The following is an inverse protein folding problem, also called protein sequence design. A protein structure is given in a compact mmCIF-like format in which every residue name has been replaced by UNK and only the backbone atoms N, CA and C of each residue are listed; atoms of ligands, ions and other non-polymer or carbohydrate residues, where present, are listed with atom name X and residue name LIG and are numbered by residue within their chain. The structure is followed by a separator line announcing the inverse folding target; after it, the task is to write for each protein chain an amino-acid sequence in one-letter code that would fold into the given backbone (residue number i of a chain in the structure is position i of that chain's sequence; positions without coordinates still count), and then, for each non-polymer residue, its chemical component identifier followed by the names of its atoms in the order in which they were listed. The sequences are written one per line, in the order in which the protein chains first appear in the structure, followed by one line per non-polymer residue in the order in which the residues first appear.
data_IF_926559030472
#
_entry.id   IF_926559030472
#
_cell.length_a   1.000
_cell.length_b   1.000
_cell.length_c   1.000
_cell.angle_alpha   90.00
_cell.angle_beta   90.00
_cell.angle_gamma   90.00
#
_symmetry.space_group_name_H-M   'P 1'
#
loop_
_entity.id
_entity.type
_entity.pdbx_description
1 polymer ?
#
# COMPACT_ATOMS: atom_id res chain seq x y z
N UNK A 1 5.08 -9.25 -20.92
CA UNK A 1 4.83 -11.04 -20.03
C UNK A 1 3.82 -10.44 -19.54
N UNK A 2 2.62 -11.79 -19.59
CA UNK A 2 1.80 -11.97 -18.36
C UNK A 2 2.05 -12.07 -17.51
N UNK A 3 1.87 -11.63 -16.47
CA UNK A 3 2.21 -11.25 -15.00
C UNK A 3 0.49 -12.33 -14.41
N UNK A 4 1.26 -13.30 -13.84
CA UNK A 4 0.01 -14.14 -13.28
C UNK A 4 -0.04 -13.83 -11.93
N UNK A 5 -0.90 -12.36 -11.74
CA UNK A 5 -1.35 -11.64 -10.95
C UNK A 5 -2.47 -12.34 -10.04
N UNK A 6 -2.19 -12.85 -8.67
CA UNK A 6 -3.10 -13.67 -7.91
C UNK A 6 -3.02 -12.85 -6.45
N UNK A 7 -4.35 -12.37 -6.04
CA UNK A 7 -4.43 -11.19 -4.75
C UNK A 7 -4.83 -13.17 -3.84
N UNK A 8 -4.26 -12.35 -3.21
CA UNK A 8 -3.87 -11.20 -2.21
C UNK A 8 -2.15 -11.38 -2.58
N UNK A 9 -2.24 -10.33 -2.42
CA UNK A 9 -0.34 -9.77 -2.82
C UNK A 9 -0.03 -8.88 -2.14
N UNK A 10 1.54 -9.14 -1.62
CA UNK A 10 2.48 -8.46 -0.49
C UNK A 10 2.60 -6.83 -0.82
N UNK A 11 1.80 -5.90 -0.23
CA UNK A 11 2.06 -4.51 -1.01
C UNK A 11 3.79 -4.11 -1.56
N UNK A 12 4.80 -5.09 -0.85
CA UNK A 12 6.30 -4.53 -1.56
C UNK A 12 6.62 -4.34 -2.66
N UNK A 13 5.33 -5.28 -3.97
CA UNK A 13 5.40 -5.88 -4.87
C UNK A 13 4.87 -4.33 -5.54
N UNK A 14 3.88 -3.28 -5.08
CA UNK A 14 3.12 -2.71 -5.80
C UNK A 14 3.95 -1.30 -5.74
N UNK A 15 4.97 -1.38 -4.49
CA UNK A 15 5.42 0.54 -4.05
C UNK A 15 6.54 0.35 -3.66
N UNK A 16 7.79 1.34 -3.94
CA UNK A 16 8.91 1.59 -3.07
C UNK A 16 9.29 1.68 -1.58
N UNK A 17 8.36 1.79 -1.17
CA UNK A 17 8.55 1.85 0.34
C UNK A 17 8.88 0.78 1.07
N UNK A 18 9.85 0.30 1.79
CA UNK A 18 10.56 -0.67 2.49
C UNK A 18 10.44 -0.10 4.41
N UNK A 19 10.27 -1.39 5.18
CA UNK A 19 9.87 -0.97 6.53
C UNK A 19 11.20 -0.06 7.18
N UNK A 20 11.04 0.98 7.49
CA UNK A 20 9.70 0.58 8.76
C UNK A 20 9.09 1.83 8.24
N UNK A 21 9.00 2.33 6.88
CA UNK A 21 8.04 3.48 5.93
C UNK A 21 7.19 2.67 5.50
N UNK A 22 7.28 1.50 5.45
CA UNK A 22 6.00 0.69 4.61
C UNK A 22 5.14 0.37 5.93
N UNK A 23 3.74 0.92 5.35
CA UNK A 23 2.57 0.82 6.42
C UNK A 23 1.30 -0.09 5.80
N UNK A 24 1.37 -0.57 4.71
CA UNK A 24 0.39 -1.12 3.91
C UNK A 24 0.68 -2.44 4.13
N UNK A 25 0.60 -3.97 4.04
CA UNK A 25 1.25 -5.13 4.30
C UNK A 25 0.84 -5.91 2.88
N UNK A 26 -0.53 -5.99 2.80
CA UNK A 26 -1.18 -6.78 1.42
C UNK A 26 -2.24 -5.64 0.84
N UNK A 27 -2.47 -6.15 -0.85
CA UNK A 27 -3.61 -6.25 -1.20
C UNK A 27 -4.27 -7.72 -1.25
N UNK A 28 -5.88 -7.14 -0.73
CA UNK A 28 -6.48 -7.98 -0.86
C UNK A 28 -7.85 -8.03 -1.93
N UNK A 29 -8.04 -7.47 -2.12
CA UNK A 29 -8.93 -7.12 -3.73
C UNK A 29 -8.55 -6.07 -3.76
N UNK A 30 -9.25 -6.01 -5.83
CA UNK A 30 -9.15 -4.96 -6.30
C UNK A 30 -10.45 -4.93 -7.30
N UNK A 31 -10.97 -3.97 -7.24
CA UNK A 31 -11.88 -3.50 -8.83
C UNK A 31 -11.80 -2.39 -9.40
N UNK A 32 -12.57 -2.31 -10.45
CA UNK A 32 -12.29 -0.93 -11.41
C UNK A 32 -12.74 0.43 -10.57
N UNK A 33 -13.13 0.62 -9.56
CA UNK A 33 -13.73 1.35 -8.68
C UNK A 33 -13.08 1.55 -6.66
N UNK A 34 -12.66 0.31 -6.56
CA UNK A 34 -12.53 0.09 -5.54
C UNK A 34 -11.25 -0.66 -5.29
N UNK A 35 -10.82 -1.27 -3.77
CA UNK A 35 -9.81 -1.97 -3.77
C UNK A 35 -9.63 -2.11 -2.08
N UNK A 36 -9.40 -3.06 -1.58
CA UNK A 36 -9.09 -3.29 -0.19
C UNK A 36 -7.51 -3.88 0.08
N UNK A 37 -7.13 -3.18 1.23
CA UNK A 37 -5.59 -2.90 1.33
C UNK A 37 -5.90 -3.55 3.26
N UNK A 38 -4.70 -4.67 3.57
CA UNK A 38 -4.62 -5.26 4.93
C UNK A 38 -3.29 -4.01 5.65
N UNK A 39 -3.21 -3.29 6.77
CA UNK A 39 -2.50 -2.88 7.50
C UNK A 39 -2.24 -3.20 8.78
N UNK A 40 -1.28 -3.84 9.87
CA UNK A 40 -1.21 -4.31 11.11
C UNK A 40 0.33 -3.03 11.86
N UNK A 41 -0.14 -2.27 11.96
CA UNK A 41 0.87 -2.03 12.66
C UNK A 41 1.37 -2.28 14.09
N UNK A 42 2.46 -2.68 13.69
CA UNK A 42 3.17 -3.12 14.86
C UNK A 42 4.17 -2.38 15.84
N UNK A 43 4.44 -2.83 16.61
CA UNK A 43 5.43 -1.73 18.01
C UNK A 43 6.74 -1.03 17.04
N UNK A 44 7.38 -1.95 15.94
CA UNK A 44 8.10 -1.63 14.71
C UNK A 44 8.02 -0.16 13.65
N UNK A 45 6.38 0.16 13.39
CA UNK A 45 5.88 1.05 13.07
C UNK A 45 6.55 2.61 13.49
N UNK A 46 6.92 3.18 12.73
CA UNK A 46 7.37 5.19 13.33
C UNK A 46 6.28 5.69 13.66
N UNK A 47 5.02 5.23 13.08
CA UNK A 47 3.74 6.41 14.00
C UNK A 47 2.76 5.01 14.62
N UNK A 48 3.34 4.38 16.05
CA UNK A 48 2.36 4.45 16.71
C UNK A 48 3.25 5.08 17.58
N UNK A 49 2.82 5.82 18.56
CA UNK A 49 2.98 6.11 19.54
C UNK A 49 3.53 5.42 21.18
N UNK A 50 4.19 6.48 22.26
CA UNK A 50 4.69 5.37 23.15
C UNK A 50 3.73 5.12 23.70
N UNK A 51 2.34 5.09 23.82
CA UNK A 51 1.07 5.27 24.24
C UNK A 51 0.59 3.93 23.53
N UNK A 52 0.87 3.03 22.73
CA UNK A 52 0.64 2.21 21.32
C UNK A 52 -0.56 2.36 21.04
N UNK A 53 -1.00 3.74 20.38
CA UNK A 53 -1.92 3.98 19.84
C UNK A 53 -0.74 4.59 18.29
N UNK A 54 -1.86 4.91 17.33
CA UNK A 54 -1.66 5.13 16.08
C UNK A 54 -1.40 6.67 15.86
N UNK A 55 -0.59 7.22 15.79
CA UNK A 55 -0.30 8.68 15.37
C UNK A 55 -1.46 9.37 13.86
N UNK A 56 -2.15 10.25 14.67
CA UNK A 56 -2.68 11.03 13.16
C UNK A 56 -2.53 10.97 11.87
N UNK A 57 -1.58 11.17 11.96
CA UNK A 57 -0.83 11.76 10.47
C UNK A 57 -0.87 9.82 9.79
N UNK A 58 -0.94 8.81 10.46
CA UNK A 58 -0.85 7.44 10.06
C UNK A 58 -2.10 7.43 8.93
N UNK A 59 -2.85 8.11 9.61
CA UNK A 59 -4.24 8.04 8.27
C UNK A 59 -4.20 8.18 7.10
N UNK A 60 -3.33 9.24 6.81
CA UNK A 60 -2.58 9.76 5.27
C UNK A 60 -1.95 8.74 4.90
N UNK A 61 -0.96 8.60 5.67
CA UNK A 61 -0.11 7.45 4.67
C UNK A 61 -0.51 6.23 4.54
N UNK A 62 -1.71 5.62 5.34
CA UNK A 62 -2.47 4.39 5.04
C UNK A 62 -3.29 4.82 3.64
N UNK A 63 -3.66 5.88 3.39
CA UNK A 63 -4.69 6.17 2.39
C UNK A 63 -4.07 6.40 0.96
N UNK A 64 -2.98 6.90 1.79
CA UNK A 64 -1.18 7.76 0.54
C UNK A 64 -0.61 5.68 -0.31
N UNK A 65 -0.48 4.97 0.71
CA UNK A 65 0.52 3.94 0.25
C UNK A 65 -0.82 2.65 -0.15
N UNK A 66 -2.22 2.84 0.75
CA UNK A 66 -2.87 1.89 -0.08
C UNK A 66 -3.71 1.96 -1.25
N UNK A 67 -3.54 3.53 -2.02
CA UNK A 67 -3.98 4.11 -3.32
C UNK A 67 -2.80 3.27 -3.89
N UNK A 68 -1.48 3.81 -3.69
CA UNK A 68 -0.53 3.57 -4.53
C UNK A 68 -0.19 1.75 -4.80
N UNK A 69 -0.41 0.97 -3.82
CA UNK A 69 -1.09 -0.71 -4.09
C UNK A 69 -1.76 -0.72 -4.38
N UNK A 70 -2.81 -0.17 -4.92
CA UNK A 70 -4.22 -0.03 -6.10
C UNK A 70 -3.92 0.22 -7.11
N UNK A 71 -2.89 1.30 -7.73
CA UNK A 71 -2.49 1.59 -8.98
C UNK A 71 -1.36 1.00 -8.98
N UNK A 72 -0.67 0.24 -8.05
CA UNK A 72 0.54 -0.53 -8.80
C UNK A 72 0.19 -1.39 -9.57
N UNK A 73 -0.88 -2.17 -9.15
CA UNK A 73 -1.66 -3.08 -9.36
C UNK A 73 -2.49 -3.45 -10.46
N UNK A 74 -3.17 -2.72 -10.57
CA UNK A 74 -3.82 -1.45 -11.99
C UNK A 74 -2.70 -1.81 -12.95
N UNK A 75 -1.77 -1.25 -12.73
CA UNK A 75 -0.02 -0.52 -13.61
C UNK A 75 0.01 -2.52 -14.52
N UNK A 76 0.27 -2.98 -13.97
CA UNK A 76 0.59 -4.03 -14.01
C UNK A 76 -0.35 -4.90 -14.93
N UNK A 77 -1.84 -5.32 -14.06
CA UNK A 77 -3.54 -5.53 -15.17
C UNK A 77 -3.37 -5.34 -16.15
N UNK A 78 -2.86 -3.63 -16.86
CA UNK A 78 -3.03 -2.93 -18.07
C UNK A 78 -1.47 -3.43 -18.57
N UNK A 79 -0.28 -4.06 -18.41
CA UNK A 79 0.82 -4.36 -18.68
C UNK A 79 1.40 -3.13 -19.03
N UNK A 80 1.75 -1.82 -18.10
CA UNK A 80 2.72 -0.92 -17.49
C UNK A 80 3.08 -1.35 -16.69
N UNK A 81 4.28 -0.38 -16.35
CA UNK A 81 5.04 -0.65 -15.06
C UNK A 81 4.58 -0.14 -14.12
N UNK A 82 5.05 0.08 -12.80
CA UNK A 82 4.35 0.39 -11.76
C UNK A 82 4.80 1.90 -11.95
N UNK A 83 3.92 2.94 -11.61
CA UNK A 83 4.28 4.52 -11.60
C UNK A 83 4.71 4.91 -10.56
N UNK A 84 5.34 5.97 -10.84
CA UNK A 84 6.43 6.44 -9.44
C UNK A 84 4.88 7.61 -8.65
N UNK A 85 4.24 7.31 -7.52
CA UNK A 85 3.56 8.26 -7.15
C UNK A 85 3.94 9.48 -6.30
N UNK A 86 3.44 10.29 -6.71
CA UNK A 86 3.50 11.98 -5.59
C UNK A 86 2.43 12.19 -4.70
N UNK A 87 3.11 12.21 -3.42
CA UNK A 87 1.61 13.00 -2.72
C UNK A 87 1.51 14.81 -2.89
N UNK A 88 0.33 14.71 -3.75
CA UNK A 88 -0.30 15.72 -3.89
C UNK A 88 -0.92 16.39 -3.04
N UNK A 89 -0.77 17.44 -1.60
CA UNK A 89 -1.52 17.67 -1.06
C UNK A 89 -3.23 18.31 -1.38
#
# INVERSE_FOLDING_TARGET
MKTDLTLPMPAETFIPHRLPMRLVDTLLSWGETTGEIEATPGADCILVGADGFLEETALVELLAQGYAVIRGYDDLLNGKQISEGYLVG
#
